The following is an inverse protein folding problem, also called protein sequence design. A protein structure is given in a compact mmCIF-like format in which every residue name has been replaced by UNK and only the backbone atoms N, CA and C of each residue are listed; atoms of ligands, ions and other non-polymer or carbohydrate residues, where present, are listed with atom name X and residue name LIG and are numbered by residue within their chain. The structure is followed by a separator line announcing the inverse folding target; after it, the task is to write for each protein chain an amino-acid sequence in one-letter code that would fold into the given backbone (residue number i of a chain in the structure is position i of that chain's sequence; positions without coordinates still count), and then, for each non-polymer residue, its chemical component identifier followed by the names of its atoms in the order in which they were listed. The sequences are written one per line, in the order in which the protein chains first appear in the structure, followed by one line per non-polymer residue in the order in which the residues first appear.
data_IF_853699327416
#
_entry.id   IF_853699327416
#
_cell.length_a   1.000
_cell.length_b   1.000
_cell.length_c   1.000
_cell.angle_alpha   90.00
_cell.angle_beta   90.00
_cell.angle_gamma   90.00
#
_symmetry.space_group_name_H-M   'P 1'
#
loop_
_entity.id
_entity.type
_entity.pdbx_description
1 polymer ?
#
# COMPACT_ATOMS: atom_id res chain seq x y z
N UNK A 1 12.65 3.12 8.26
CA UNK A 1 12.19 3.27 7.37
C UNK A 1 12.59 2.69 5.79
N UNK A 2 11.88 2.21 5.47
CA UNK A 2 12.55 1.57 3.84
C UNK A 2 11.46 1.89 2.66
N UNK A 3 11.96 2.15 1.59
CA UNK A 3 11.44 3.04 0.08
C UNK A 3 10.84 1.94 -0.09
N UNK A 4 9.44 1.70 -0.31
CA UNK A 4 8.47 1.22 -1.42
C UNK A 4 7.20 2.19 -2.68
N UNK A 5 7.13 0.79 -3.36
CA UNK A 5 6.04 1.71 -4.36
C UNK A 5 4.67 0.76 -4.41
N UNK A 6 3.89 1.32 -3.95
CA UNK A 6 2.22 0.90 -4.53
C UNK A 6 1.72 1.16 -5.49
N UNK A 7 1.35 0.08 -6.24
CA UNK A 7 0.40 0.28 -7.65
C UNK A 7 -1.05 -0.17 -6.71
N UNK A 8 -1.94 0.86 -7.83
CA UNK A 8 -3.29 0.91 -7.25
C UNK A 8 -3.70 1.84 -8.48
N UNK A 9 -5.32 1.92 -8.48
CA UNK A 9 -6.06 2.69 -9.31
C UNK A 9 -7.20 3.10 -8.82
N UNK A 10 -7.73 3.87 -9.40
CA UNK A 10 -9.13 4.65 -9.27
C UNK A 10 -9.89 3.83 -10.03
N UNK A 11 -11.58 3.65 -8.87
CA UNK A 11 -12.24 3.27 -10.01
C UNK A 11 -13.31 4.17 -10.84
N UNK A 12 -13.14 5.08 -10.27
CA UNK A 12 -14.18 6.08 -10.91
C UNK A 12 -13.55 6.59 -12.65
N UNK A 13 -12.42 6.86 -12.69
CA UNK A 13 -11.45 7.36 -13.94
C UNK A 13 -10.68 6.02 -14.56
N UNK A 14 -10.37 4.91 -14.27
CA UNK A 14 -9.75 3.29 -14.21
C UNK A 14 -7.91 4.38 -14.55
N UNK A 15 -7.59 5.27 -13.54
CA UNK A 15 -6.38 5.82 -13.36
C UNK A 15 -5.40 4.72 -12.99
N UNK A 16 -4.71 4.00 -13.31
CA UNK A 16 -3.22 3.54 -12.65
C UNK A 16 -2.28 4.22 -12.30
N UNK A 17 -2.36 4.25 -11.01
CA UNK A 17 -0.59 4.78 -10.46
C UNK A 17 0.27 4.26 -9.84
N UNK A 18 1.64 4.71 -9.53
CA UNK A 18 2.24 3.89 -8.52
C UNK A 18 2.96 5.46 -7.86
N UNK A 19 3.10 4.89 -6.64
CA UNK A 19 2.86 5.81 -5.55
C UNK A 19 4.31 4.85 -4.48
N UNK A 20 5.63 6.38 -4.45
CA UNK A 20 6.35 6.37 -3.63
C UNK A 20 6.12 6.49 -2.06
N UNK A 21 6.66 5.49 -1.56
CA UNK A 21 6.29 5.90 0.16
C UNK A 21 7.64 5.33 1.16
N UNK A 22 7.42 5.80 1.98
CA UNK A 22 8.35 5.31 2.88
C UNK A 22 8.07 4.58 4.01
N UNK A 23 7.89 2.88 4.57
CA UNK A 23 7.08 2.58 5.32
C UNK A 23 8.19 1.68 5.96
N UNK A 24 7.69 1.41 7.43
CA UNK A 24 7.82 -0.11 8.09
C UNK A 24 8.47 -1.09 7.54
N UNK A 25 7.49 -1.67 6.83
CA UNK A 25 6.81 -2.86 6.33
C UNK A 25 5.80 -2.49 4.99
N UNK A 26 5.63 -3.09 3.98
CA UNK A 26 4.60 -3.21 2.73
C UNK A 26 3.12 -3.24 3.76
N UNK A 27 2.76 -3.26 4.29
CA UNK A 27 1.41 -3.07 4.65
C UNK A 27 1.44 -2.22 5.25
N UNK A 28 2.13 -1.19 6.02
CA UNK A 28 2.02 0.22 6.21
C UNK A 28 2.23 0.72 4.93
N UNK A 29 2.73 0.70 4.34
CA UNK A 29 3.22 1.23 3.01
C UNK A 29 1.55 1.03 2.35
N UNK A 30 0.66 0.06 2.16
CA UNK A 30 -0.58 0.49 1.93
C UNK A 30 -1.17 1.22 2.92
N UNK A 31 -1.29 1.10 4.61
CA UNK A 31 -1.69 2.05 4.84
C UNK A 31 -1.35 3.41 5.23
N UNK A 32 -0.48 3.97 4.84
CA UNK A 32 0.24 5.12 4.26
C UNK A 32 -0.44 5.54 2.97
N UNK A 33 -0.46 5.34 1.62
CA UNK A 33 -0.87 5.59 0.59
C UNK A 33 -2.47 5.73 0.62
N UNK A 34 -3.04 4.99 1.47
CA UNK A 34 -4.54 4.64 1.63
C UNK A 34 -4.75 6.60 2.32
N UNK A 35 -4.13 6.50 3.21
CA UNK A 35 -4.27 7.75 3.79
C UNK A 35 -4.46 8.95 3.22
N UNK A 36 -3.31 8.85 1.96
CA UNK A 36 -3.48 9.65 1.02
C UNK A 36 -4.32 9.96 -0.22
N UNK A 37 -4.79 8.62 -1.05
CA UNK A 37 -5.59 8.24 -2.03
C UNK A 37 -7.23 7.75 -1.20
N UNK A 38 -7.45 7.65 0.05
CA UNK A 38 -9.00 7.35 0.63
C UNK A 38 -9.86 6.51 -0.74
N UNK A 39 -9.97 7.00 -2.14
CA UNK A 39 -10.70 6.49 -3.12
C UNK A 39 -10.06 5.39 -3.73
N UNK A 40 -9.15 5.11 -3.63
CA UNK A 40 -8.06 4.26 -4.37
C UNK A 40 -8.45 2.55 -4.07
N UNK A 41 -8.31 1.87 -5.10
CA UNK A 41 -8.29 0.07 -4.86
C UNK A 41 -6.45 0.12 -5.16
N UNK A 42 -6.36 -0.58 -4.12
CA UNK A 42 -4.60 -0.93 -4.05
C UNK A 42 -4.85 -2.63 -4.23
N UNK A 43 -3.64 -2.93 -4.89
CA UNK A 43 -3.31 -3.80 -5.86
C UNK A 43 -1.83 -4.55 -4.90
N UNK A 44 -0.59 -4.33 -5.06
CA UNK A 44 0.74 -4.39 -4.69
C UNK A 44 1.62 -3.21 -4.26
N UNK A 45 2.80 -3.69 -3.49
CA UNK A 45 3.63 -3.23 -2.99
C UNK A 45 4.66 -3.99 -3.39
N UNK A 46 5.89 -3.07 -4.01
CA UNK A 46 7.23 -3.21 -4.10
C UNK A 46 7.98 -2.61 -3.63
N UNK A 47 9.67 -3.49 -3.16
CA UNK A 47 10.25 -2.60 -2.68
C UNK A 47 11.03 -1.85 -3.56
N UNK A 48 11.69 -0.50 -2.85
CA UNK A 48 11.71 0.63 -3.12
C UNK A 48 11.29 1.21 -4.55
N UNK A 49 11.52 2.48 -4.83
CA UNK A 49 10.77 3.23 -5.43
C UNK A 49 10.97 2.18 -7.47
N UNK A 50 10.35 0.99 -7.46
CA UNK A 50 10.35 0.35 -8.74
C UNK A 50 11.76 -0.39 -8.63
N UNK A 51 12.24 -1.56 -7.82
CA UNK A 51 13.40 -2.21 -7.98
C UNK A 51 12.98 -3.39 -8.54
N UNK A 52 13.46 -4.03 -9.65
CA UNK A 52 13.41 -5.40 -10.06
C UNK A 52 14.02 -6.26 -9.17
N UNK A 53 13.37 -7.41 -8.81
CA UNK A 53 13.57 -8.13 -8.19
C UNK A 53 14.22 -8.40 -6.61
N UNK A 54 13.53 -7.45 -6.20
CA UNK A 54 13.62 -7.67 -4.78
C UNK A 54 12.35 -7.85 -3.85
N UNK A 55 11.34 -8.20 -4.57
CA UNK A 55 9.74 -8.60 -3.93
C UNK A 55 8.87 -7.96 -4.45
N UNK A 56 7.40 -8.59 -4.28
CA UNK A 56 6.23 -7.92 -4.78
C UNK A 56 5.15 -8.22 -3.59
N UNK A 57 4.70 -8.04 -2.78
CA UNK A 57 3.75 -8.22 -1.87
C UNK A 57 2.10 -7.40 -2.39
N UNK A 58 1.48 -8.47 -2.06
CA UNK A 58 -0.58 -8.19 -2.33
C UNK A 58 -0.98 -7.65 -1.64
N UNK A 59 -1.90 -6.54 -1.45
CA UNK A 59 -2.33 -5.88 -0.98
C UNK A 59 -3.58 -7.43 0.34
N UNK A 60 -3.94 -8.13 -0.42
CA UNK A 60 -5.05 -9.22 -0.24
C UNK A 60 -4.94 -10.35 -1.51
N UNK A 61 -5.83 -11.37 -0.79
CA UNK A 61 -6.19 -12.42 -2.33
C UNK A 61 -6.93 -11.72 -3.29
N UNK A 62 -6.98 -10.35 -3.25
CA UNK A 62 -7.33 -9.51 -4.67
C UNK A 62 -7.56 -8.08 -3.96
N UNK A 63 -7.75 -7.20 -5.27
CA UNK A 63 -7.85 -5.89 -5.01
C UNK A 63 -8.45 -5.51 -3.40
N UNK A 64 -7.68 -4.58 -3.11
CA UNK A 64 -8.44 -4.16 -1.52
C UNK A 64 -8.80 -2.58 -1.72
N UNK A 65 -9.96 -2.02 -1.36
CA UNK A 65 -9.76 -0.78 -1.07
C UNK A 65 -9.50 0.05 -0.24
N UNK A 66 -9.44 1.31 -0.38
CA UNK A 66 -8.49 1.76 0.84
C UNK A 66 -9.21 2.21 2.20
N UNK A 67 -10.98 1.83 1.91
CA UNK A 67 -11.62 2.33 3.58
C UNK A 67 -11.30 0.81 3.85
N UNK A 68 -11.06 -0.62 2.97
CA UNK A 68 -10.52 -1.19 3.80
C UNK A 68 -9.12 -1.72 4.82
N UNK A 69 -8.72 -1.00 3.81
CA UNK A 69 -7.15 -1.02 4.45
C UNK A 69 -7.20 0.32 5.78
N UNK A 70 -7.75 1.34 5.43
CA UNK A 70 -7.78 1.75 6.78
C UNK A 70 -8.33 1.35 7.85
N UNK A 71 -9.76 0.62 7.71
CA UNK A 71 -10.49 -0.32 8.50
C UNK A 71 -9.65 -1.23 9.61
N UNK A 72 -8.71 -1.79 8.96
CA UNK A 72 -7.77 -2.89 9.59
C UNK A 72 -6.43 -2.25 9.91
N UNK A 73 -6.02 -1.25 11.00
CA UNK A 73 -5.26 -0.79 11.07
C UNK A 73 -4.13 -2.02 12.07
N UNK A 74 -4.62 -2.92 12.18
CA UNK A 74 -3.98 -3.94 13.32
C UNK A 74 -3.52 -4.86 12.38
N UNK A 75 -3.46 -5.32 10.68
CA UNK A 75 -3.26 -5.59 9.60
C UNK A 75 -2.47 -4.52 9.13
N UNK A 76 -2.73 -3.38 8.88
CA UNK A 76 -2.06 -2.54 7.81
C UNK A 76 -0.89 -1.58 8.76
N UNK A 77 -1.19 -1.62 9.89
CA UNK A 77 -0.61 -0.44 10.60
C UNK A 77 0.40 -0.73 11.91
N UNK A 78 0.24 -2.56 12.10
CA UNK A 78 0.84 -3.07 13.26
C UNK A 78 2.17 -2.59 13.90
N UNK A 79 3.09 -2.38 12.94
CA UNK A 79 4.44 -2.10 13.76
C UNK A 79 4.50 -0.91 14.24
N UNK A 80 3.68 -0.07 14.71
CA UNK A 80 3.75 0.97 15.54
C UNK A 80 3.34 0.82 16.87
N UNK A 81 3.17 -0.47 17.48
CA UNK A 81 2.49 -0.87 18.64
C UNK A 81 3.77 -1.39 19.71
N UNK A 82 5.41 -1.47 18.83
CA UNK A 82 6.21 -2.06 19.61
C UNK A 82 7.01 -0.92 19.72
N UNK A 83 6.48 0.14 20.84
CA UNK A 83 7.32 1.40 21.85
C UNK A 83 7.29 0.73 23.69
#
# INVERSE_FOLDING_TARGET
MNQYTVIGYYEENEQIFSHHVDATSPQNAFFKVAQEHSSACLIATLDGHLEEGKGITFAGESVVDAETVLSQPDVFDADQEQE
#
